data_IF_895026366897
#
_entry.id   IF_895026366897
#
_cell.length_a   1.000
_cell.length_b   1.000
_cell.length_c   1.000
_cell.angle_alpha   90.00
_cell.angle_beta   90.00
_cell.angle_gamma   90.00
#
_symmetry.space_group_name_H-M   'P 1'
#
loop_
_entity.id
_entity.type
_entity.pdbx_description
1 polymer ?
#
# COMPACT_ATOMS: atom_id res chain seq x y z
N UNK A 1 1.05 19.70 -6.84
CA UNK A 1 -0.13 18.31 -6.23
C UNK A 1 -1.78 18.77 -6.56
N UNK A 2 -2.14 20.12 -6.28
CA UNK A 2 -3.18 20.76 -6.68
C UNK A 2 -4.34 20.30 -8.01
N UNK A 3 -2.99 20.76 -8.93
CA UNK A 3 -3.01 20.29 -10.64
C UNK A 3 -3.68 18.75 -10.77
N UNK A 4 -2.58 17.72 -10.27
CA UNK A 4 -2.77 16.47 -10.34
C UNK A 4 -3.86 16.49 -10.27
N UNK A 5 -4.23 16.25 -8.86
CA UNK A 5 -5.27 16.37 -8.42
C UNK A 5 -6.91 16.39 -9.42
N UNK A 6 -6.56 17.65 -9.71
CA UNK A 6 -7.65 18.36 -10.25
C UNK A 6 -7.89 17.61 -11.56
N UNK A 7 -6.70 17.30 -12.60
CA UNK A 7 -6.91 16.73 -13.78
C UNK A 7 -7.17 15.26 -13.53
N UNK A 8 -7.19 14.86 -12.88
CA UNK A 8 -8.11 13.10 -12.50
C UNK A 8 -9.14 13.05 -12.04
N UNK A 9 -10.06 14.30 -11.44
CA UNK A 9 -11.16 14.65 -10.77
C UNK A 9 -11.72 14.85 -12.55
N UNK A 10 -11.30 15.55 -13.60
CA UNK A 10 -11.70 16.04 -14.73
C UNK A 10 -11.97 14.79 -15.27
N UNK A 11 -11.01 13.64 -15.69
CA UNK A 11 -10.99 12.65 -16.33
C UNK A 11 -11.81 11.33 -15.68
N UNK A 12 -12.67 11.49 -14.39
CA UNK A 12 -13.25 11.10 -13.86
C UNK A 12 -14.61 11.12 -13.95
N UNK A 13 -15.08 12.19 -13.87
CA UNK A 13 -16.19 12.94 -14.79
C UNK A 13 -16.72 12.64 -16.12
N UNK A 14 -15.39 12.48 -16.95
CA UNK A 14 -16.07 12.62 -18.07
C UNK A 14 -15.99 10.86 -18.62
N UNK A 15 -15.92 10.11 -17.62
CA UNK A 15 -15.92 8.33 -17.51
C UNK A 15 -17.02 7.56 -17.87
N UNK A 16 -17.05 6.88 -19.02
CA UNK A 16 -18.08 5.76 -20.00
C UNK A 16 -18.09 4.45 -18.93
N UNK A 17 -19.52 3.98 -19.08
CA UNK A 17 -19.96 2.79 -17.85
C UNK A 17 -19.21 1.73 -18.37
N UNK A 18 -17.84 2.14 -18.81
CA UNK A 18 -17.01 1.16 -18.81
C UNK A 18 -15.44 1.39 -17.56
N UNK A 19 -15.64 2.46 -17.28
CA UNK A 19 -14.73 3.07 -16.57
C UNK A 19 -15.39 2.84 -15.14
N UNK A 20 -16.77 2.58 -14.81
CA UNK A 20 -17.01 2.24 -13.44
C UNK A 20 -17.08 1.00 -13.37
N UNK A 21 -17.23 0.04 -14.31
CA UNK A 21 -16.50 -1.23 -13.50
C UNK A 21 -14.99 -1.34 -13.68
N UNK A 22 -14.54 -1.02 -13.93
CA UNK A 22 -12.86 -0.73 -14.02
C UNK A 22 -12.70 0.15 -12.56
N UNK A 23 -13.42 0.79 -11.81
CA UNK A 23 -13.41 1.58 -10.79
C UNK A 23 -13.73 0.93 -9.70
N UNK A 24 -14.41 0.25 -9.71
CA UNK A 24 -15.47 -0.63 -9.14
C UNK A 24 -14.22 -2.08 -8.52
N UNK A 25 -13.68 -2.47 -9.74
CA UNK A 25 -12.54 -3.29 -9.57
C UNK A 25 -11.17 -2.91 -8.71
N UNK A 26 -10.54 -1.45 -8.87
CA UNK A 26 -9.37 -0.95 -8.47
C UNK A 26 -9.96 -0.60 -6.99
N UNK A 27 -11.21 -0.50 -6.61
CA UNK A 27 -11.68 -0.11 -5.22
C UNK A 27 -11.23 -1.86 -4.49
N UNK A 28 -12.23 -2.93 -5.37
CA UNK A 28 -11.47 -4.36 -4.68
C UNK A 28 -10.06 -4.34 -4.37
N UNK A 29 -9.57 -3.94 -5.45
CA UNK A 29 -7.88 -4.29 -5.29
C UNK A 29 -7.60 -3.45 -4.07
N UNK A 30 -7.46 -2.32 -3.69
CA UNK A 30 -7.69 -1.13 -2.67
C UNK A 30 -8.11 -2.14 -1.51
N UNK A 31 -9.27 -3.04 -1.22
CA UNK A 31 -9.60 -3.66 0.09
C UNK A 31 -8.96 -4.78 -0.11
N UNK A 32 -8.42 -5.53 -0.40
CA UNK A 32 -7.62 -6.36 -0.74
C UNK A 32 -6.37 -6.25 -0.08
N UNK A 33 -5.90 -4.91 -0.99
CA UNK A 33 -4.17 -4.47 -0.70
C UNK A 33 -4.38 -4.05 1.41
N UNK A 34 -5.87 -3.45 1.53
CA UNK A 34 -5.74 -3.31 3.19
C UNK A 34 -5.64 -4.63 4.32
N UNK A 35 -6.62 -5.67 3.71
CA UNK A 35 -6.32 -7.10 4.55
C UNK A 35 -4.76 -7.07 4.35
N UNK A 36 -4.15 -7.47 2.86
CA UNK A 36 -3.01 -7.15 2.36
C UNK A 36 -2.02 -6.88 3.80
N UNK A 37 -2.17 -5.18 3.83
CA UNK A 37 -1.48 -5.01 4.89
C UNK A 37 -1.64 -4.65 6.24
N UNK A 38 -2.46 -5.19 6.41
CA UNK A 38 -3.07 -5.28 7.84
C UNK A 38 -2.11 -6.82 8.39
N UNK A 39 -2.65 -7.45 7.97
CA UNK A 39 -1.54 -9.31 8.03
C UNK A 39 -0.06 -8.77 8.33
N UNK A 40 0.80 -7.66 6.99
CA UNK A 40 2.51 -7.39 6.73
C UNK A 40 2.13 -6.87 8.39
N UNK A 41 1.49 -5.83 8.92
CA UNK A 41 1.62 -4.94 9.78
C UNK A 41 1.63 -6.18 11.17
N UNK A 42 1.06 -6.93 10.86
CA UNK A 42 1.00 -8.31 12.64
C UNK A 42 2.11 -8.93 12.64
N UNK A 43 2.44 -9.47 11.18
CA UNK A 43 3.62 -10.28 11.28
C UNK A 43 5.30 -9.38 11.42
N UNK A 44 4.90 -7.89 11.18
CA UNK A 44 6.25 -7.37 11.07
C UNK A 44 6.23 -7.26 12.17
N UNK A 45 5.29 -6.66 13.06
CA UNK A 45 5.30 -6.63 14.67
C UNK A 45 5.59 -7.52 15.45
N UNK A 46 5.03 -8.69 15.21
CA UNK A 46 5.66 -9.78 15.78
C UNK A 46 7.00 -10.19 15.66
N UNK A 47 7.63 -10.01 14.35
CA UNK A 47 8.49 -10.32 14.39
C UNK A 47 10.00 -9.00 14.74
N UNK A 48 9.46 -7.70 14.85
CA UNK A 48 9.97 -6.71 15.78
C UNK A 48 9.99 -7.15 16.97
N UNK A 49 8.64 -7.52 17.89
CA UNK A 49 8.98 -7.88 19.05
C UNK A 49 9.89 -9.17 19.39
N UNK A 50 10.00 -10.35 18.97
CA UNK A 50 10.61 -11.23 18.65
C UNK A 50 12.48 -10.66 18.76
N UNK A 51 12.55 -9.77 17.72
CA UNK A 51 14.20 -9.57 17.78
C UNK A 51 13.93 -8.88 18.74
N UNK A 52 13.34 -7.75 19.09
CA UNK A 52 13.58 -6.89 20.70
C UNK A 52 13.87 -7.81 21.92
N UNK A 53 13.28 -9.52 21.95
CA UNK A 53 13.22 -10.31 22.82
C UNK A 53 14.88 -10.68 23.13
N UNK A 54 14.91 -11.59 21.52
CA UNK A 54 16.51 -12.11 21.81
C UNK A 54 17.63 -11.08 21.47
N UNK A 55 17.44 -9.92 21.14
CA UNK A 55 18.19 -8.24 21.64
C UNK A 55 18.51 -8.44 22.96
N UNK A 56 17.29 -8.32 24.08
CA UNK A 56 16.87 -7.91 25.09
C UNK A 56 18.33 -9.32 26.13
N UNK A 57 17.86 -10.59 25.55
CA UNK A 57 18.39 -11.54 26.14
C UNK A 57 19.96 -12.02 25.60
N UNK A 58 20.46 -11.16 24.51
CA UNK A 58 21.89 -11.32 23.85
C UNK A 58 22.25 -10.04 24.81
N UNK A 59 21.78 -8.84 25.15
CA UNK A 59 22.49 -7.82 25.55
C UNK A 59 22.53 -6.64 24.97
N UNK A 60 21.79 -6.47 23.41
CA UNK A 60 21.85 -6.06 22.33
C UNK A 60 20.39 -5.51 22.46
N UNK A 61 20.43 -3.90 22.58
CA UNK A 61 19.27 -2.98 22.02
C UNK A 61 18.97 -2.71 20.35
N UNK A 62 17.45 -3.05 20.11
CA UNK A 62 16.89 -2.68 18.62
C UNK A 62 16.94 -1.33 18.80
N UNK A 63 17.47 -0.66 17.68
CA UNK A 63 17.54 0.10 16.98
C UNK A 63 15.90 1.07 16.69
N UNK A 64 15.40 1.63 17.45
CA UNK A 64 13.46 2.26 17.67
C UNK A 64 13.45 2.73 16.30
N UNK A 65 14.56 3.17 15.52
CA UNK A 65 14.55 3.92 13.72
C UNK A 65 13.81 2.84 12.90
N UNK A 66 15.07 2.01 12.85
CA UNK A 66 14.88 0.97 11.73
C UNK A 66 13.56 -0.34 12.31
N UNK A 67 13.22 -0.35 13.35
CA UNK A 67 11.64 -0.86 13.80
C UNK A 67 10.81 -0.05 12.86
N UNK A 68 10.52 1.31 12.73
CA UNK A 68 9.34 2.18 12.53
C UNK A 68 9.44 2.12 11.15
N UNK A 69 10.32 2.17 10.30
CA UNK A 69 10.77 1.84 8.79
C UNK A 69 10.36 1.13 8.49
N UNK A 70 10.47 -0.48 9.05
CA UNK A 70 9.70 -1.89 8.32
C UNK A 70 8.47 -1.73 8.74
N UNK A 71 8.14 -1.51 9.51
CA UNK A 71 6.72 -1.33 10.30
C UNK A 71 5.89 -0.34 9.10
N UNK A 72 5.92 0.85 8.62
CA UNK A 72 5.73 1.65 7.59
C UNK A 72 5.97 1.40 6.27
N UNK A 73 6.61 0.67 6.24
CA UNK A 73 6.75 0.02 4.95
C UNK A 73 6.33 -1.53 4.58
N UNK A 74 5.67 -2.37 6.10
CA UNK A 74 4.70 -3.20 5.56
C UNK A 74 3.61 -3.09 5.46
N UNK A 75 3.18 -1.75 5.77
CA UNK A 75 1.66 -0.78 5.91
C UNK A 75 2.21 0.05 4.47
N UNK A 76 3.08 -0.12 3.79
CA UNK A 76 2.47 1.30 2.52
C UNK A 76 2.75 -0.10 1.24
N UNK A 77 3.54 -1.14 1.85
CA UNK A 77 4.13 -1.80 0.44
C UNK A 77 2.84 -2.44 -0.77
N UNK A 78 1.87 -2.88 0.16
CA UNK A 78 0.53 -3.54 -0.73
C UNK A 78 -0.17 -2.24 -1.86
N UNK A 79 -0.05 -1.47 -0.77
CA UNK A 79 -0.90 -0.37 -1.77
C UNK A 79 -0.25 0.38 -2.87
N UNK A 80 1.32 0.66 -2.69
CA UNK A 80 2.36 1.27 -3.44
C UNK A 80 2.51 -0.29 -5.10
N UNK A 81 2.19 -1.40 -4.62
CA UNK A 81 2.46 -2.50 -5.57
C UNK A 81 0.67 -2.35 -6.86
N UNK A 82 -0.18 -2.25 -6.05
CA UNK A 82 -1.68 -2.18 -6.60
C UNK A 82 -1.86 -0.85 -7.31
N UNK A 83 -0.86 0.46 -7.24
CA UNK A 83 -1.25 1.49 -7.85
C UNK A 83 -0.08 1.29 -8.70
N UNK A 84 1.36 1.18 -8.67
CA UNK A 84 1.92 0.62 -9.84
C UNK A 84 1.38 0.12 -11.15
N UNK A 85 0.78 -1.13 -10.72
CA UNK A 85 -0.09 -1.99 -11.55
C UNK A 85 -1.70 -1.48 -12.14
N UNK A 86 -1.95 -0.63 -11.40
CA UNK A 86 -3.30 0.11 -11.92
C UNK A 86 -2.68 1.23 -13.09
N UNK A 87 -1.59 1.54 -12.74
CA UNK A 87 -1.25 3.24 -13.53
C UNK A 87 -1.26 2.25 -15.07
N UNK A 88 0.06 0.99 -14.77
CA UNK A 88 -0.14 -0.12 -15.58
C UNK A 88 -0.53 -0.14 -16.95
N UNK A 89 -2.14 -0.56 -16.23
CA UNK A 89 -3.29 -0.99 -16.74
C UNK A 89 -3.71 -0.30 -16.96
N UNK A 90 -3.99 1.20 -16.80
CA UNK A 90 -4.68 2.19 -17.35
C UNK A 90 -3.90 2.98 -18.73
N UNK A 91 -2.22 2.84 -18.02
CA UNK A 91 -1.57 3.50 -19.13
C UNK A 91 -1.79 2.65 -20.86
N UNK A 92 -2.02 1.23 -20.65
CA UNK A 92 -2.45 0.27 -21.58
C UNK A 92 -3.29 0.17 -22.30
N UNK A 93 -4.56 0.69 -21.15
CA UNK A 93 -6.45 0.70 -21.74
C UNK A 93 -6.17 1.92 -22.86
N UNK A 94 -5.17 2.88 -22.61
CA UNK A 94 -5.56 4.43 -23.55
C UNK A 94 -5.53 3.57 -25.22
N UNK A 95 -6.72 3.03 -26.04
CA UNK A 95 -6.65 2.74 -27.12
C UNK A 95 -7.97 3.70 -27.00
#
# INVERSE_FOLDING_TARGET
MAMRIHSMQMAALTGTAQDTAEMTKMVSEKMAATAESAMAVNVALANAAFSAFMGAATGRMPKASKTGEKLAAAALTPYGKRVRSNARRLARKKV
#
